data_IF_120237681712
#
_entry.id   IF_120237681712
#
_cell.length_a   1.000
_cell.length_b   1.000
_cell.length_c   1.000
_cell.angle_alpha   90.00
_cell.angle_beta   90.00
_cell.angle_gamma   90.00
#
_symmetry.space_group_name_H-M   'P 1'
#
loop_
_entity.id
_entity.type
_entity.pdbx_description
1 polymer ?
#
# COMPACT_ATOMS: atom_id res chain seq x y z
N UNK A 1 -22.74 3.28 -5.82
CA UNK A 1 -21.74 3.03 -4.74
C UNK A 1 -22.91 2.84 -3.20
N UNK A 2 -22.96 1.66 -3.14
CA UNK A 2 -23.25 1.93 -1.66
C UNK A 2 -22.42 1.84 -0.66
N UNK A 3 -21.40 1.78 -0.94
CA UNK A 3 -19.88 1.99 0.53
C UNK A 3 -20.41 3.27 1.03
N UNK A 4 -21.40 4.60 0.57
CA UNK A 4 -21.32 5.95 1.23
C UNK A 4 -23.14 5.94 1.64
N UNK A 5 -23.28 4.50 2.20
CA UNK A 5 -24.95 4.62 2.78
C UNK A 5 -25.11 5.28 4.07
N UNK A 6 -25.50 6.01 4.29
CA UNK A 6 -25.46 6.46 5.48
C UNK A 6 -26.31 5.58 6.72
N UNK A 7 -27.36 4.85 6.57
CA UNK A 7 -27.53 3.49 7.01
C UNK A 7 -26.73 2.80 7.98
N UNK A 8 -24.94 2.88 7.32
CA UNK A 8 -24.16 2.41 8.13
C UNK A 8 -23.17 2.89 8.72
N UNK A 9 -23.57 4.59 8.93
CA UNK A 9 -23.20 5.25 9.75
C UNK A 9 -22.64 4.85 11.09
N UNK A 10 -23.75 4.08 12.25
CA UNK A 10 -23.88 3.92 12.80
C UNK A 10 -23.08 2.65 13.35
N UNK A 11 -22.67 1.95 12.41
CA UNK A 11 -21.65 0.76 13.06
C UNK A 11 -20.53 1.35 12.94
N UNK A 12 -19.94 1.63 11.89
CA UNK A 12 -18.73 2.98 11.91
C UNK A 12 -18.21 3.22 12.54
N UNK A 13 -19.15 4.30 13.33
CA UNK A 13 -18.85 4.73 14.81
C UNK A 13 -19.04 3.85 15.59
N UNK A 14 -19.56 2.57 15.91
CA UNK A 14 -19.10 1.37 17.10
C UNK A 14 -18.16 0.66 16.53
N UNK A 15 -17.48 0.65 15.11
CA UNK A 15 -16.36 0.31 14.84
C UNK A 15 -14.84 1.34 15.43
N UNK A 16 -14.97 2.54 14.94
CA UNK A 16 -14.44 3.04 15.34
C UNK A 16 -13.79 3.92 17.12
N UNK A 17 -14.96 3.78 17.97
CA UNK A 17 -15.33 3.41 19.39
C UNK A 17 -14.60 2.64 19.54
N UNK A 18 -14.48 1.65 19.01
CA UNK A 18 -14.09 -0.31 19.46
C UNK A 18 -12.60 -0.01 19.39
N UNK A 19 -12.14 0.41 17.80
CA UNK A 19 -10.56 0.63 18.00
C UNK A 19 -10.20 1.37 18.92
N UNK A 20 -10.82 2.47 19.43
CA UNK A 20 -10.27 3.55 20.45
C UNK A 20 -10.15 3.20 21.80
N UNK A 21 -11.04 2.45 21.81
CA UNK A 21 -11.09 1.66 23.44
C UNK A 21 -10.18 0.39 23.64
N UNK A 22 -9.91 -0.29 22.27
CA UNK A 22 -8.91 -1.35 22.19
C UNK A 22 -7.28 -1.07 22.26
N UNK A 23 -7.42 0.45 21.74
CA UNK A 23 -6.03 1.24 22.14
C UNK A 23 -5.56 1.82 22.69
N UNK A 24 -6.99 2.65 23.58
CA UNK A 24 -6.99 3.05 25.35
C UNK A 24 -6.51 2.17 26.08
N UNK A 25 -7.34 0.88 25.90
CA UNK A 25 -6.99 -0.39 26.54
C UNK A 25 -5.71 -0.85 27.16
N UNK A 26 -4.88 -1.71 25.49
CA UNK A 26 -3.30 -1.70 25.72
C UNK A 26 -2.81 -0.65 26.32
N UNK A 27 -3.00 0.57 26.21
CA UNK A 27 -2.26 1.47 26.81
C UNK A 27 -2.11 1.25 28.06
N UNK A 28 -3.38 1.37 29.28
CA UNK A 28 -3.54 1.22 30.18
C UNK A 28 -2.98 -0.25 31.00
N UNK A 29 -3.43 -1.00 30.22
CA UNK A 29 -2.81 -2.37 30.84
C UNK A 29 -1.48 -2.40 30.84
N UNK A 30 -0.72 -2.10 29.67
CA UNK A 30 0.27 -1.94 29.96
C UNK A 30 1.70 -0.91 30.31
N UNK A 31 0.69 -0.30 30.96
CA UNK A 31 1.14 1.09 31.59
C UNK A 31 2.45 2.15 30.17
N UNK A 32 1.68 1.86 29.07
CA UNK A 32 2.91 2.40 27.75
C UNK A 32 2.35 4.00 28.07
N UNK A 33 3.39 5.03 28.14
CA UNK A 33 3.45 5.96 28.06
C UNK A 33 2.59 6.85 26.61
N UNK A 34 1.81 7.61 26.78
CA UNK A 34 0.83 7.81 25.71
C UNK A 34 2.15 8.29 24.44
N UNK A 35 2.69 9.11 24.47
CA UNK A 35 4.00 9.49 23.18
C UNK A 35 4.67 8.45 22.76
N UNK A 36 4.85 7.51 23.18
CA UNK A 36 5.45 6.34 22.68
C UNK A 36 4.76 5.50 21.83
N UNK A 37 3.06 5.27 22.48
CA UNK A 37 1.93 4.65 21.51
C UNK A 37 1.78 5.77 20.02
N UNK A 38 1.80 7.17 20.58
CA UNK A 38 1.83 7.87 19.50
C UNK A 38 2.86 7.67 18.78
N UNK A 39 3.96 7.98 18.53
CA UNK A 39 5.34 7.88 18.09
C UNK A 39 4.78 6.53 16.95
N UNK A 40 4.34 5.64 17.43
CA UNK A 40 4.25 4.05 16.86
C UNK A 40 3.28 4.21 15.87
N UNK A 41 2.21 4.61 16.01
CA UNK A 41 1.10 5.17 15.19
C UNK A 41 1.24 5.60 14.43
N UNK A 42 2.04 7.37 14.23
CA UNK A 42 2.42 8.29 13.36
C UNK A 42 3.54 7.46 12.48
N UNK A 43 4.57 6.80 13.22
CA UNK A 43 5.22 6.14 12.66
C UNK A 43 4.78 4.64 11.80
N UNK A 44 3.95 3.90 12.22
CA UNK A 44 3.36 3.14 11.43
C UNK A 44 2.62 3.79 10.23
N UNK A 45 1.77 4.82 10.68
CA UNK A 45 1.04 5.57 9.29
C UNK A 45 1.75 5.97 8.21
N UNK A 46 3.05 6.85 8.50
CA UNK A 46 4.31 7.24 7.23
C UNK A 46 4.51 6.39 6.69
N UNK A 47 5.02 4.85 7.59
CA UNK A 47 5.71 4.17 6.75
C UNK A 47 4.36 2.96 5.71
N UNK A 48 3.31 2.68 6.31
CA UNK A 48 1.73 2.19 5.66
C UNK A 48 1.71 3.10 4.08
N UNK A 49 1.23 4.24 4.75
CA UNK A 49 1.69 4.82 3.29
C UNK A 49 2.22 5.21 2.23
N UNK A 50 3.97 5.12 2.79
CA UNK A 50 4.87 5.42 1.90
C UNK A 50 4.23 3.92 1.45
N UNK A 51 4.87 3.18 1.74
CA UNK A 51 4.91 1.82 0.81
C UNK A 51 3.88 1.49 -0.09
N UNK A 52 2.40 1.92 0.10
CA UNK A 52 1.31 1.68 -0.50
C UNK A 52 1.45 2.30 -1.42
N UNK A 53 2.42 3.30 -1.95
CA UNK A 53 1.80 4.73 -2.75
C UNK A 53 3.34 4.47 -3.95
N UNK A 54 4.48 4.60 -3.37
CA UNK A 54 5.80 4.91 -3.71
C UNK A 54 6.02 3.72 -4.81
N UNK A 55 5.27 2.48 -4.94
CA UNK A 55 5.45 1.59 -5.97
C UNK A 55 4.54 2.22 -7.46
N UNK A 56 3.67 2.93 -6.90
CA UNK A 56 2.77 3.14 -8.00
C UNK A 56 2.63 5.15 -8.45
N UNK A 57 3.27 5.66 -7.92
CA UNK A 57 3.85 6.93 -8.27
C UNK A 57 3.95 7.12 -9.61
N UNK A 58 3.45 7.68 -10.24
CA UNK A 58 4.12 8.37 -12.02
C UNK A 58 4.01 7.36 -13.14
N UNK A 59 3.82 6.08 -12.44
CA UNK A 59 3.51 5.18 -13.57
C UNK A 59 1.57 4.87 -14.16
N UNK A 60 1.46 4.26 -15.14
CA UNK A 60 0.58 4.01 -16.15
C UNK A 60 -1.14 3.90 -15.41
N UNK A 61 -1.87 4.30 -15.80
CA UNK A 61 -3.01 3.93 -14.90
C UNK A 61 -3.49 2.48 -15.50
N UNK A 62 -2.68 1.26 -15.21
CA UNK A 62 -3.19 -0.48 -15.29
C UNK A 62 -3.28 -1.14 -14.11
N UNK A 63 -4.35 -2.59 -14.32
CA UNK A 63 -4.10 -2.80 -12.77
C UNK A 63 -2.67 -3.87 -12.95
N UNK A 64 -2.60 -4.33 -14.37
CA UNK A 64 -0.83 -4.97 -14.08
C UNK A 64 0.67 -4.41 -14.21
N UNK A 65 0.49 -3.18 -15.08
CA UNK A 65 1.70 -2.76 -15.15
C UNK A 65 1.57 -1.04 -14.35
N UNK A 66 0.97 -1.09 -13.70
CA UNK A 66 0.65 0.54 -13.18
C UNK A 66 1.61 0.42 -11.99
N UNK A 67 2.29 -0.06 -11.92
CA UNK A 67 3.90 -0.65 -10.74
C UNK A 67 5.08 -0.27 -11.57
N UNK A 68 6.07 -0.25 -9.88
CA UNK A 68 7.54 -0.36 -10.64
C UNK A 68 8.00 -1.00 -9.85
N UNK A 69 9.39 -1.89 -9.94
CA UNK A 69 9.71 -2.27 -8.98
C UNK A 69 10.95 -1.51 -8.55
N UNK A 70 11.49 -1.51 -7.22
CA UNK A 70 12.37 -0.84 -6.85
C UNK A 70 13.53 -1.42 -6.37
N UNK A 71 14.92 -1.18 -6.19
CA UNK A 71 15.79 -1.19 -4.87
C UNK A 71 15.52 -0.90 -3.52
N UNK A 72 15.59 -1.62 -2.83
CA UNK A 72 15.85 -1.49 -1.07
C UNK A 72 17.25 -2.03 -0.60
N UNK A 73 17.43 -1.89 0.76
CA UNK A 73 18.30 -2.95 1.25
C UNK A 73 18.49 -3.88 0.96
N UNK A 74 19.21 -4.88 1.13
CA UNK A 74 19.17 -6.37 1.20
C UNK A 74 18.56 -6.93 2.17
N UNK A 75 18.52 -6.76 3.90
CA UNK A 75 17.80 -6.70 4.56
C UNK A 75 16.10 -6.60 4.59
N UNK A 76 16.16 -5.58 4.20
CA UNK A 76 14.76 -5.45 3.99
C UNK A 76 14.28 -5.87 2.91
N UNK A 77 15.03 -6.71 1.74
CA UNK A 77 14.51 -7.17 0.91
C UNK A 77 14.20 -8.37 1.36
N UNK A 78 14.84 -9.21 2.46
CA UNK A 78 14.46 -10.28 3.25
C UNK A 78 13.04 -10.21 4.21
N UNK A 79 13.02 -8.76 4.92
CA UNK A 79 12.60 -8.76 5.94
C UNK A 79 10.57 -8.56 5.65
N UNK A 80 10.51 -7.68 3.93
CA UNK A 80 9.45 -7.49 3.60
C UNK A 80 9.21 -8.44 2.51
N UNK A 81 9.59 -9.82 2.58
CA UNK A 81 9.19 -10.94 1.76
C UNK A 81 9.56 -10.51 0.42
N UNK A 82 10.53 -9.49 -0.09
CA UNK A 82 10.66 -9.19 -1.81
C UNK A 82 9.91 -8.04 -2.29
N UNK A 83 8.72 -7.88 -0.95
CA UNK A 83 7.86 -6.66 -1.34
C UNK A 83 8.42 -5.78 -2.32
N UNK A 84 9.40 -4.99 -2.40
CA UNK A 84 10.01 -4.33 -3.30
C UNK A 84 9.95 -4.33 -4.93
N UNK A 85 9.75 -6.10 -5.35
CA UNK A 85 9.17 -6.55 -6.88
C UNK A 85 7.76 -6.45 -6.68
N UNK A 86 7.37 -5.02 -6.62
CA UNK A 86 5.73 -5.06 -6.80
C UNK A 86 5.04 -5.03 -7.70
N UNK A 87 5.48 -4.79 -9.20
CA UNK A 87 5.51 -5.01 -10.44
C UNK A 87 5.27 -6.13 -10.96
N UNK A 88 6.00 -6.75 -10.95
CA UNK A 88 6.18 -8.82 -10.66
C UNK A 88 4.86 -9.00 -9.95
N UNK A 89 4.84 -8.75 -8.98
CA UNK A 89 3.61 -9.40 -8.03
C UNK A 89 2.34 -8.89 -8.69
N UNK A 90 1.85 -7.63 -9.29
CA UNK A 90 0.78 -6.99 -9.83
C UNK A 90 1.03 -8.17 -11.40
N UNK A 91 2.27 -8.60 -12.16
CA UNK A 91 1.94 -9.40 -13.25
C UNK A 91 1.80 -10.85 -12.87
N UNK A 92 1.94 -11.30 -11.73
CA UNK A 92 1.95 -12.73 -11.49
C UNK A 92 1.51 -12.84 -9.51
N UNK A 93 0.71 -12.22 -9.78
CA UNK A 93 -0.13 -12.32 -8.12
C UNK A 93 -0.08 -13.49 -7.48
N UNK A 94 -0.49 -14.78 -8.29
CA UNK A 94 -0.41 -15.58 -7.56
C UNK A 94 1.19 -16.23 -6.76
N UNK A 95 1.67 -15.46 -7.05
CA UNK A 95 3.75 -16.02 -7.08
C UNK A 95 3.67 -16.07 -6.13
N UNK A 96 4.11 -16.45 -4.56
CA UNK A 96 4.63 -16.32 -3.34
C UNK A 96 5.57 -15.06 -3.45
N UNK A 97 5.78 -14.01 -2.60
CA UNK A 97 6.28 -12.94 -2.94
C UNK A 97 7.84 -13.41 -2.52
N UNK A 98 8.05 -14.36 -1.90
CA UNK A 98 9.98 -14.96 -1.62
C UNK A 98 10.43 -15.32 -2.86
N UNK A 99 9.30 -15.88 -4.13
CA UNK A 99 9.94 -16.38 -5.41
C UNK A 99 9.92 -15.39 -6.16
N UNK A 100 9.30 -14.06 -6.06
CA UNK A 100 9.56 -12.99 -7.20
C UNK A 100 10.73 -12.74 -7.54
N UNK A 101 12.04 -12.42 -6.75
CA UNK A 101 13.38 -12.24 -7.34
C UNK A 101 13.82 -13.38 -8.46
N UNK A 102 13.24 -14.67 -7.97
CA UNK A 102 14.05 -15.56 -9.22
C UNK A 102 12.86 -16.03 -10.65
N UNK A 103 12.05 -15.11 -10.65
CA UNK A 103 11.78 -15.10 -12.38
C UNK A 103 12.67 -14.41 -13.17
N UNK A 104 12.21 -15.17 -14.22
CA UNK A 104 12.99 -14.55 -15.39
C UNK A 104 12.63 -13.19 -15.64
N UNK A 105 13.79 -12.36 -15.96
CA UNK A 105 13.37 -10.54 -15.73
C UNK A 105 12.64 -10.75 -17.22
N UNK A 106 11.77 -9.56 -17.14
CA UNK A 106 11.44 -9.50 -18.74
C UNK A 106 12.69 -8.40 -19.30
N UNK A 107 12.22 -8.18 -20.74
CA UNK A 107 13.36 -7.86 -21.38
C UNK A 107 13.30 -6.11 -21.22
N UNK A 108 12.40 -5.76 -20.30
CA UNK A 108 12.00 -4.53 -20.33
C UNK A 108 12.29 -3.87 -19.38
N UNK A 109 12.32 -5.04 -18.43
CA UNK A 109 12.47 -4.93 -16.77
C UNK A 109 13.71 -3.59 -16.07
N UNK A 110 13.18 -2.28 -16.09
CA UNK A 110 14.21 -1.08 -15.21
C UNK A 110 13.69 -0.99 -13.67
N UNK A 111 14.56 -1.45 -12.62
CA UNK A 111 14.47 -0.97 -11.35
C UNK A 111 14.97 0.34 -11.05
N UNK A 112 14.22 1.16 -10.09
CA UNK A 112 14.61 1.99 -9.62
C UNK A 112 14.89 2.14 -8.15
N UNK A 113 15.55 3.35 -7.25
CA UNK A 113 15.36 3.09 -5.82
C UNK A 113 14.61 3.82 -5.00
N UNK A 114 14.27 3.14 -3.95
CA UNK A 114 12.85 3.50 -2.73
C UNK A 114 13.01 4.76 -2.59
N UNK A 115 14.15 5.33 -2.00
CA UNK A 115 14.24 6.70 -1.52
C UNK A 115 13.88 7.45 -2.66
N UNK A 116 14.64 7.46 -3.89
CA UNK A 116 14.19 8.49 -4.88
C UNK A 116 13.18 8.33 -5.13
N UNK A 117 12.15 7.39 -5.65
CA UNK A 117 10.59 7.09 -5.94
C UNK A 117 9.61 7.71 -4.35
N UNK A 118 10.38 7.67 -3.11
CA UNK A 118 9.80 8.52 -2.03
C UNK A 118 9.65 9.69 -2.07
N UNK A 119 10.96 10.36 -2.46
CA UNK A 119 11.28 11.66 -2.84
C UNK A 119 10.19 12.25 -4.01
N UNK A 120 9.76 11.49 -4.75
CA UNK A 120 9.81 12.03 -6.18
C UNK A 120 8.33 12.18 -6.22
N UNK A 121 7.34 11.06 -4.63
CA UNK A 121 6.08 11.12 -4.80
C UNK A 121 5.49 12.12 -3.90
N UNK A 122 6.37 13.06 -2.99
CA UNK A 122 6.01 14.26 -2.63
C UNK A 122 5.68 15.16 -3.24
N UNK A 123 6.65 15.25 -4.41
CA UNK A 123 5.44 16.19 -5.42
C UNK A 123 4.21 16.40 -5.81
N UNK A 124 3.33 15.45 -5.15
CA UNK A 124 1.84 15.54 -5.00
C UNK A 124 0.97 14.88 -6.53
N UNK A 125 -0.04 14.74 -6.45
CA UNK A 125 -0.88 13.99 -7.18
C UNK A 125 -0.39 15.00 -8.71
N UNK A 126 -0.24 14.36 -9.94
CA UNK A 126 0.12 14.96 -11.43
C UNK A 126 -1.87 14.93 -12.20
N UNK A 127 -1.67 16.13 -12.34
CA UNK A 127 -3.33 16.20 -13.24
C UNK A 127 -2.66 15.22 -14.59
N UNK A 128 -4.02 14.68 -15.03
CA UNK A 128 -4.03 13.14 -16.01
C UNK A 128 -5.00 13.30 -16.38
N UNK A 129 -5.19 13.24 -18.07
CA UNK A 129 -6.25 13.26 -19.17
C UNK A 129 -6.71 11.43 -19.56
N UNK A 130 -5.55 10.86 -18.58
CA UNK A 130 -6.30 9.40 -19.11
C UNK A 130 -7.16 8.21 -18.40
N UNK A 131 -8.10 8.48 -19.37
CA UNK A 131 -9.23 7.73 -18.93
C UNK A 131 -8.92 6.20 -19.48
N UNK A 132 -8.83 5.47 -18.00
CA UNK A 132 -9.28 3.95 -18.19
C UNK A 132 -10.34 3.74 -18.28
N UNK A 133 -10.79 2.36 -19.14
CA UNK A 133 -11.93 1.86 -19.50
C UNK A 133 -12.10 0.45 -18.55
N UNK A 134 -13.08 1.28 -17.43
CA UNK A 134 -13.47 -0.20 -16.49
C UNK A 134 -14.07 -1.20 -17.52
N UNK A 135 -13.24 -2.49 -17.61
CA UNK A 135 -13.89 -3.89 -18.01
C UNK A 135 -15.36 -3.94 -17.68
N UNK A 136 -15.61 -3.40 -16.35
CA UNK A 136 -16.29 -4.72 -15.12
C UNK A 136 -17.29 -3.36 -14.55
N UNK A 137 -17.31 -2.31 -15.23
CA UNK A 137 -17.96 -0.86 -15.03
C UNK A 137 -19.56 -1.61 -14.90
N UNK A 138 -20.47 -1.68 -14.21
CA UNK A 138 -21.61 -2.14 -13.79
C UNK A 138 -22.10 -3.60 -13.55
N UNK A 139 -20.74 -4.24 -13.91
CA UNK A 139 -20.99 -5.63 -13.55
C UNK A 139 -20.80 -6.32 -12.38
N UNK A 140 -22.05 -6.93 -11.99
CA UNK A 140 -21.74 -7.99 -10.88
C UNK A 140 -20.73 -9.25 -11.22
N UNK A 141 -19.73 -9.48 -10.85
CA UNK A 141 -18.54 -10.62 -10.69
C UNK A 141 -19.62 -11.20 -10.01
N UNK A 142 -20.23 -12.84 -9.90
CA UNK A 142 -19.79 -13.83 -9.30
C UNK A 142 -19.20 -14.64 -8.97
#
# INVERSE_FOLDING_TARGET
MQSLNKKFLPLVWLESLGALLLHGSLILWWDIPVWHWFAVLCGFGIMWSAMQYVHHFGTSRDVMNGAVNLRTWRWLDVLWLNHNWHLRHHQQPTVPWIYLPFLEAGETETRGHILAAYWKMWRGPRFTMERVKNRYAGKIIR
#
